data_IF_842031345720
#
_entry.id   IF_842031345720
#
_cell.length_a   1.000
_cell.length_b   1.000
_cell.length_c   1.000
_cell.angle_alpha   90.00
_cell.angle_beta   90.00
_cell.angle_gamma   90.00
#
_symmetry.space_group_name_H-M   'P 1'
#
loop_
_entity.id
_entity.type
_entity.pdbx_description
1 polymer ?
#
# COMPACT_ATOMS: atom_id res chain seq x y z
N UNK A 1 26.54 28.12 -45.92
CA UNK A 1 25.29 28.46 -45.27
C UNK A 1 24.44 26.91 -45.16
N UNK A 2 24.91 26.51 -43.35
CA UNK A 2 24.03 25.04 -42.68
C UNK A 2 22.89 25.74 -42.71
N UNK A 3 21.95 24.95 -43.11
CA UNK A 3 20.56 24.98 -42.68
C UNK A 3 19.95 24.77 -41.25
N UNK A 4 19.37 26.06 -40.76
CA UNK A 4 18.24 25.56 -39.37
C UNK A 4 17.54 24.73 -39.44
N UNK A 5 17.38 23.95 -38.64
CA UNK A 5 16.83 23.03 -38.44
C UNK A 5 15.41 23.50 -37.58
N UNK A 6 13.97 23.48 -37.59
CA UNK A 6 12.95 23.94 -37.02
C UNK A 6 13.00 23.12 -36.16
N UNK A 7 12.82 23.69 -34.91
CA UNK A 7 12.70 23.39 -33.39
C UNK A 7 11.14 22.76 -33.32
N UNK A 8 9.97 21.77 -33.61
CA UNK A 8 9.77 21.27 -33.06
C UNK A 8 9.24 21.95 -31.78
N UNK A 9 7.54 22.25 -31.42
CA UNK A 9 7.41 22.77 -30.28
C UNK A 9 6.95 21.35 -29.01
N UNK A 10 8.02 21.29 -28.22
CA UNK A 10 7.46 20.36 -27.01
C UNK A 10 6.11 20.43 -26.75
N UNK A 11 5.29 19.33 -26.87
CA UNK A 11 4.33 19.44 -26.09
C UNK A 11 4.01 18.78 -24.88
N UNK A 12 3.85 20.12 -24.19
CA UNK A 12 3.80 19.93 -22.56
C UNK A 12 2.81 18.99 -22.19
N UNK A 13 1.67 18.64 -23.07
CA UNK A 13 0.55 17.99 -22.53
C UNK A 13 0.43 16.65 -21.98
N UNK A 14 1.42 15.72 -21.68
CA UNK A 14 1.51 14.57 -20.49
C UNK A 14 1.85 15.57 -19.52
N UNK A 15 1.04 15.96 -18.57
CA UNK A 15 1.03 16.72 -17.14
C UNK A 15 1.12 15.16 -16.43
N UNK A 16 2.13 15.07 -15.72
CA UNK A 16 2.54 13.83 -14.96
C UNK A 16 1.29 13.44 -13.68
N UNK A 17 0.83 12.85 -13.78
CA UNK A 17 -0.53 13.17 -11.91
C UNK A 17 0.21 14.10 -11.22
N UNK A 18 -0.09 14.83 -11.15
CA UNK A 18 -0.08 16.06 -9.97
C UNK A 18 -0.58 15.64 -9.47
N UNK A 19 0.09 15.77 -7.99
CA UNK A 19 -0.74 15.23 -6.80
C UNK A 19 -1.29 16.92 -6.43
N UNK A 20 -2.82 16.60 -6.33
CA UNK A 20 -3.15 18.25 -5.64
C UNK A 20 -2.77 18.64 -4.22
N UNK A 21 -2.16 19.56 -3.95
CA UNK A 21 -2.27 20.08 -2.55
C UNK A 21 -3.08 20.93 -2.07
N UNK A 22 -4.18 20.43 -1.22
CA UNK A 22 -5.18 20.41 -0.24
C UNK A 22 -4.94 21.95 0.42
N UNK A 23 -6.00 22.19 0.81
CA UNK A 23 -5.13 23.67 2.00
C UNK A 23 -4.92 22.93 3.44
N UNK A 24 -5.47 22.00 3.75
CA UNK A 24 -5.05 21.24 4.71
C UNK A 24 -3.98 20.54 5.24
N UNK A 25 -3.10 20.26 3.71
CA UNK A 25 -1.79 19.90 3.44
C UNK A 25 -0.58 21.00 3.89
N UNK A 26 -1.50 21.94 3.01
CA UNK A 26 -0.38 23.47 3.10
C UNK A 26 -0.26 23.76 4.90
N UNK A 27 -1.25 23.65 5.25
CA UNK A 27 -1.39 24.10 6.71
C UNK A 27 -1.00 23.44 7.50
N UNK A 28 -0.48 22.03 7.26
CA UNK A 28 -0.10 20.82 8.24
C UNK A 28 1.63 21.16 8.11
N UNK A 29 1.86 21.63 6.75
CA UNK A 29 3.02 21.82 6.47
C UNK A 29 4.05 22.99 7.00
N UNK A 30 3.05 23.97 6.83
CA UNK A 30 3.71 25.46 7.56
C UNK A 30 3.82 25.14 8.85
N UNK A 31 2.91 24.91 9.42
CA UNK A 31 2.97 24.36 11.02
C UNK A 31 4.16 23.79 11.73
N UNK A 32 4.35 22.19 10.95
CA UNK A 32 5.41 21.82 11.08
C UNK A 32 6.83 22.79 10.82
N UNK A 33 7.43 22.93 10.40
CA UNK A 33 7.53 23.91 9.59
C UNK A 33 7.83 25.05 10.82
N UNK A 34 7.28 25.77 10.53
CA UNK A 34 7.31 27.19 11.76
C UNK A 34 7.60 27.27 13.39
N UNK A 35 7.39 25.83 13.34
CA UNK A 35 7.14 25.24 14.89
C UNK A 35 8.40 24.31 15.12
N UNK A 36 8.80 23.81 14.08
CA UNK A 36 10.06 23.30 13.59
C UNK A 36 9.79 21.71 14.54
N UNK A 37 8.72 21.33 14.38
CA UNK A 37 7.31 20.41 15.08
C UNK A 37 8.42 19.04 14.62
N UNK A 38 8.90 18.02 15.31
CA UNK A 38 9.33 16.51 15.09
C UNK A 38 8.04 15.84 15.08
N UNK A 39 7.99 14.51 13.95
CA UNK A 39 6.94 14.37 14.00
C UNK A 39 7.39 12.52 13.41
N UNK A 40 7.01 11.80 14.06
CA UNK A 40 7.69 10.78 13.33
C UNK A 40 7.13 9.86 11.61
N UNK A 41 7.99 9.71 11.33
CA UNK A 41 7.97 9.51 9.37
C UNK A 41 7.43 10.67 9.09
N UNK A 42 7.05 12.13 9.33
CA UNK A 42 7.06 13.21 8.67
C UNK A 42 8.03 14.00 8.60
N UNK A 43 8.89 14.38 9.78
CA UNK A 43 9.30 15.39 10.16
C UNK A 43 10.43 15.11 11.41
N UNK A 44 11.66 15.64 11.11
CA UNK A 44 13.14 15.42 11.87
C UNK A 44 13.56 16.73 12.05
N UNK A 45 14.07 17.13 13.40
CA UNK A 45 15.76 17.82 13.10
C UNK A 45 16.26 17.33 13.15
N UNK A 46 18.03 17.79 12.30
CA UNK A 46 19.02 17.38 11.78
C UNK A 46 19.95 18.38 11.97
N UNK A 47 21.05 17.82 12.52
CA UNK A 47 22.09 18.66 12.18
C UNK A 47 22.97 19.29 11.27
N UNK A 48 23.48 19.93 11.42
CA UNK A 48 24.38 20.71 9.92
C UNK A 48 25.37 19.82 10.08
N UNK A 49 26.17 18.76 10.69
CA UNK A 49 27.39 17.64 11.30
C UNK A 49 26.80 16.63 10.10
N UNK A 50 25.27 16.29 10.45
CA UNK A 50 24.51 14.88 9.89
C UNK A 50 24.56 15.60 8.18
N UNK A 51 24.22 16.80 8.20
CA UNK A 51 23.83 16.76 6.22
C UNK A 51 24.97 17.14 5.68
N UNK A 52 26.37 17.63 6.35
CA UNK A 52 27.60 17.48 5.66
C UNK A 52 28.33 15.85 5.64
N UNK A 53 28.24 14.97 6.18
CA UNK A 53 28.09 13.70 6.53
C UNK A 53 27.30 12.50 5.01
N UNK A 54 25.98 13.39 4.78
CA UNK A 54 25.58 13.06 4.11
C UNK A 54 25.81 14.03 2.56
N UNK A 55 26.69 14.72 2.13
CA UNK A 55 27.25 15.33 1.47
C UNK A 55 26.43 16.68 0.92
N UNK A 56 25.77 17.16 1.94
CA UNK A 56 24.57 18.46 1.39
C UNK A 56 23.21 17.81 0.76
N UNK A 57 23.11 16.13 0.88
CA UNK A 57 21.76 15.80 0.64
C UNK A 57 20.67 15.71 1.02
N UNK A 58 19.93 16.88 0.82
CA UNK A 58 18.43 17.20 1.64
C UNK A 58 17.16 15.91 0.84
N UNK A 59 17.78 15.28 -0.21
CA UNK A 59 16.38 14.06 0.15
C UNK A 59 15.85 13.41 1.48
N UNK A 60 14.88 13.52 1.57
CA UNK A 60 13.69 13.30 2.99
C UNK A 60 13.85 11.64 3.13
N UNK A 61 14.53 10.88 2.10
CA UNK A 61 14.80 9.33 2.73
C UNK A 61 15.81 9.28 3.12
N UNK A 62 16.72 10.00 3.45
CA UNK A 62 18.21 10.20 4.46
C UNK A 62 17.57 10.24 5.63
N UNK A 63 16.82 10.90 5.86
CA UNK A 63 16.41 11.53 7.26
C UNK A 63 15.08 11.07 8.40
N UNK A 64 14.40 10.72 7.41
CA UNK A 64 13.00 10.72 7.84
C UNK A 64 12.66 8.94 6.83
N UNK A 65 12.48 7.81 7.68
CA UNK A 65 11.69 7.14 7.20
C UNK A 65 10.37 7.00 7.08
N UNK A 66 9.95 6.80 5.66
CA UNK A 66 8.56 6.59 5.77
C UNK A 66 7.78 4.95 5.64
N UNK A 67 8.72 4.17 5.90
CA UNK A 67 8.05 3.19 6.52
C UNK A 67 7.19 2.70 7.23
N UNK A 68 6.21 2.21 6.62
CA UNK A 68 5.38 1.78 7.75
C UNK A 68 5.78 0.53 8.22
N UNK A 69 6.15 0.30 9.37
CA UNK A 69 6.09 -1.24 10.14
C UNK A 69 4.42 -1.29 9.73
N UNK A 70 4.97 -3.05 8.81
CA UNK A 70 3.53 -3.62 8.80
C UNK A 70 2.98 -3.84 10.14
N UNK A 71 1.62 -4.02 10.17
CA UNK A 71 0.97 -4.61 11.04
C UNK A 71 1.35 -6.54 11.80
N UNK A 72 1.74 -6.21 13.12
CA UNK A 72 2.27 -7.74 12.74
C UNK A 72 0.89 -8.39 12.92
N UNK A 73 0.92 -9.56 11.92
CA UNK A 73 -0.45 -10.09 11.63
C UNK A 73 -0.09 -11.92 12.76
N UNK A 74 -1.33 -11.65 13.29
CA UNK A 74 -1.30 -13.00 13.86
C UNK A 74 -1.83 -13.81 13.46
N UNK A 75 -1.06 -15.02 12.56
CA UNK A 75 -1.10 -16.06 12.25
C UNK A 75 -1.94 -17.00 12.92
N UNK A 76 -2.27 -17.08 14.19
CA UNK A 76 -3.09 -18.22 14.63
C UNK A 76 -4.78 -17.29 14.72
N UNK A 77 -4.87 -16.20 14.89
CA UNK A 77 -5.96 -15.60 14.15
C UNK A 77 -6.63 -15.54 13.24
N UNK A 78 -5.51 -15.34 12.18
CA UNK A 78 -6.12 -15.73 10.68
C UNK A 78 -5.93 -17.56 10.07
N UNK A 79 -5.76 -18.53 11.43
CA UNK A 79 -5.60 -19.89 11.09
C UNK A 79 -6.68 -20.23 11.63
N UNK A 80 -6.63 -20.24 12.49
CA UNK A 80 -8.57 -19.58 13.40
C UNK A 80 -9.76 -19.22 11.94
N UNK A 81 -9.45 -18.26 11.59
CA UNK A 81 -10.41 -17.31 10.39
C UNK A 81 -10.82 -18.66 9.44
N UNK A 82 -9.51 -18.92 8.88
CA UNK A 82 -9.45 -19.92 7.70
C UNK A 82 -9.83 -21.37 8.23
N UNK A 83 -9.55 -22.06 9.46
CA UNK A 83 -10.56 -22.85 10.22
C UNK A 83 -11.89 -23.22 10.23
N UNK A 84 -12.71 -21.81 10.68
CA UNK A 84 -14.05 -21.50 10.26
C UNK A 84 -14.41 -21.56 9.24
N UNK A 85 -14.22 -20.72 8.02
CA UNK A 85 -14.39 -20.98 7.13
C UNK A 85 -14.32 -22.40 6.28
N UNK A 86 -13.12 -23.05 6.45
CA UNK A 86 -13.11 -24.52 5.99
C UNK A 86 -14.89 -25.30 6.49
N UNK A 87 -15.26 -25.15 7.72
CA UNK A 87 -16.11 -25.73 8.57
C UNK A 87 -17.50 -25.46 7.86
N UNK A 88 -17.48 -23.53 7.52
CA UNK A 88 -18.46 -23.15 6.67
C UNK A 88 -18.89 -23.79 5.59
N UNK A 89 -18.06 -24.13 4.56
CA UNK A 89 -17.90 -24.21 3.49
C UNK A 89 -18.04 -26.15 3.28
N UNK A 90 -18.19 -26.74 4.41
CA UNK A 90 -18.12 -27.98 4.90
C UNK A 90 -19.96 -28.05 4.62
N UNK A 91 -20.47 -27.44 5.97
CA UNK A 91 -21.97 -27.57 6.26
C UNK A 91 -22.52 -26.81 4.94
N UNK A 92 -22.16 -25.79 4.15
CA UNK A 92 -22.83 -25.28 3.34
C UNK A 92 -22.93 -26.38 1.95
N UNK A 93 -21.86 -27.11 1.32
CA UNK A 93 -21.41 -28.28 0.77
C UNK A 93 -22.23 -29.52 0.97
N UNK A 94 -22.53 -30.54 2.07
CA UNK A 94 -23.00 -30.61 2.22
C UNK A 94 -24.66 -30.89 2.80
N UNK A 95 -25.14 -29.36 2.99
CA UNK A 95 -26.84 -29.41 2.87
C UNK A 95 -26.89 -29.10 1.17
N UNK A 96 -25.95 -28.35 0.06
CA UNK A 96 -26.17 -28.58 -1.20
C UNK A 96 -26.65 -29.79 -1.65
N UNK A 97 -25.93 -30.91 -1.40
CA UNK A 97 -25.10 -31.87 -1.97
C UNK A 97 -26.76 -33.21 -1.38
N UNK A 98 -27.42 -32.77 -0.06
CA UNK A 98 -28.73 -33.12 0.24
C UNK A 98 -30.06 -33.20 -0.94
N UNK A 99 -29.79 -31.75 -1.32
CA UNK A 99 -30.57 -31.07 -2.00
C UNK A 99 -30.63 -31.46 -3.52
N UNK A 100 -29.02 -31.77 -4.00
CA UNK A 100 -28.93 -32.57 -5.48
C UNK A 100 -29.06 -33.72 -5.58
N UNK A 101 -28.62 -34.38 -4.38
CA UNK A 101 -29.61 -35.95 -4.21
C UNK A 101 -30.59 -36.11 -3.93
N UNK A 102 -31.50 -35.36 -4.06
CA UNK A 102 -33.15 -34.94 -3.97
C UNK A 102 -33.62 -35.06 -5.43
N UNK A 103 -32.59 -34.21 -5.84
CA UNK A 103 -32.73 -33.81 -7.35
C UNK A 103 -32.56 -34.91 -8.60
N UNK A 104 -31.64 -35.85 -8.00
CA UNK A 104 -30.95 -36.79 -8.81
C UNK A 104 -29.91 -36.21 -9.97
N UNK A 105 -29.32 -35.05 -9.30
CA UNK A 105 -28.38 -33.94 -9.61
C UNK A 105 -26.81 -34.81 -8.89
N UNK A 106 -25.77 -34.73 -10.24
CA UNK A 106 -23.95 -35.35 -9.34
C UNK A 106 -24.12 -34.18 -8.59
N UNK A 107 -23.23 -35.00 -7.34
CA UNK A 107 -22.93 -34.14 -6.13
C UNK A 107 -21.53 -33.41 -6.36
N UNK A 108 -21.85 -32.06 -5.98
CA UNK A 108 -20.48 -31.42 -5.60
C UNK A 108 -19.57 -32.41 -5.08
N UNK A 109 -17.79 -31.71 -5.27
CA UNK A 109 -16.98 -32.39 -4.97
C UNK A 109 -16.54 -31.52 -2.91
N UNK A 110 -16.63 -32.56 -2.07
CA UNK A 110 -16.00 -32.39 -0.68
C UNK A 110 -14.85 -31.72 -0.13
N UNK A 111 -14.38 -29.97 -0.34
CA UNK A 111 -13.35 -29.81 0.05
C UNK A 111 -12.77 -30.56 1.48
N UNK A 112 -12.00 -31.70 0.79
CA UNK A 112 -11.35 -32.23 1.96
C UNK A 112 -9.45 -31.79 2.12
N UNK A 113 -9.19 -31.81 2.87
CA UNK A 113 -8.08 -31.64 2.81
C UNK A 113 -6.72 -32.02 2.04
N UNK A 114 -6.31 -30.98 1.54
CA UNK A 114 -5.38 -31.28 0.32
C UNK A 114 -4.21 -31.72 0.84
N UNK A 115 -4.16 -32.69 0.87
CA UNK A 115 -2.22 -33.45 1.50
C UNK A 115 -1.47 -32.84 0.13
N UNK A 116 -0.21 -32.25 0.95
CA UNK A 116 0.59 -31.70 -0.18
C UNK A 116 1.70 -33.39 -0.34
#
# INVERSE_FOLDING_TARGET
MPHLQQDKPYDRTKTARQNQLTEEHIAKIVDTYQFRKQVERYSRRVEIKEIETNDYNLNISRYVSTAVSEPEIDLAATHGELVEIEAIILAATRKHNKFLKELGLPLLPSPGPKTL
#
